data_IF_970594600103
#
_entry.id   IF_970594600103
#
_cell.length_a   1.000
_cell.length_b   1.000
_cell.length_c   1.000
_cell.angle_alpha   90.00
_cell.angle_beta   90.00
_cell.angle_gamma   90.00
#
_symmetry.space_group_name_H-M   'P 1'
#
loop_
_entity.id
_entity.type
_entity.pdbx_description
1 polymer ?
#
# COMPACT_ATOMS: atom_id res chain seq x y z
N UNK A 1 -75.17 -38.61 5.83
CA UNK A 1 -74.49 -38.30 4.99
C UNK A 1 -73.01 -37.66 5.04
N UNK A 2 -72.35 -38.55 5.85
CA UNK A 2 -71.17 -38.69 6.09
C UNK A 2 -69.90 -38.92 5.35
N UNK A 3 -70.03 -39.30 4.57
CA UNK A 3 -68.35 -39.54 3.88
C UNK A 3 -67.74 -38.78 3.05
N UNK A 4 -68.63 -37.66 2.46
CA UNK A 4 -67.87 -36.71 1.88
C UNK A 4 -66.88 -35.51 3.30
N UNK A 5 -67.21 -35.67 4.79
CA UNK A 5 -66.27 -34.55 5.26
C UNK A 5 -65.15 -35.28 5.95
N UNK A 6 -65.17 -36.88 5.98
CA UNK A 6 -63.65 -36.98 6.02
C UNK A 6 -62.51 -36.76 5.29
N UNK A 7 -63.09 -37.52 3.83
CA UNK A 7 -62.22 -37.21 3.02
C UNK A 7 -61.33 -35.90 2.54
N UNK A 8 -62.26 -35.02 2.66
CA UNK A 8 -61.32 -33.39 2.54
C UNK A 8 -60.56 -33.23 3.63
N UNK A 9 -60.73 -33.46 4.96
CA UNK A 9 -60.00 -33.53 6.54
C UNK A 9 -59.19 -34.29 5.93
N UNK A 10 -58.55 -35.15 5.60
CA UNK A 10 -57.69 -35.97 5.45
C UNK A 10 -56.60 -35.72 4.52
N UNK A 11 -57.33 -34.95 3.24
CA UNK A 11 -56.38 -34.38 2.17
C UNK A 11 -55.83 -32.94 2.66
N UNK A 12 -56.66 -32.32 3.60
CA UNK A 12 -56.06 -30.88 4.11
C UNK A 12 -54.96 -31.48 5.01
N UNK A 13 -55.24 -32.49 5.63
CA UNK A 13 -53.93 -33.01 6.82
C UNK A 13 -52.49 -33.03 6.23
N UNK A 14 -52.37 -34.08 4.88
CA UNK A 14 -51.53 -34.49 3.72
C UNK A 14 -51.09 -33.38 3.51
N UNK A 15 -52.06 -32.61 2.97
CA UNK A 15 -51.25 -31.29 2.15
C UNK A 15 -50.09 -30.03 3.46
N UNK A 16 -51.02 -30.40 4.96
CA UNK A 16 -50.20 -29.22 5.49
C UNK A 16 -48.92 -29.92 6.05
N UNK A 17 -49.04 -31.72 6.23
CA UNK A 17 -47.72 -32.03 6.69
C UNK A 17 -46.79 -32.23 5.29
N UNK A 18 -47.07 -32.83 4.03
CA UNK A 18 -46.46 -32.07 3.16
C UNK A 18 -45.91 -30.47 2.92
N UNK A 19 -46.12 -29.65 3.00
CA UNK A 19 -45.64 -28.18 2.86
C UNK A 19 -44.88 -27.97 4.26
N UNK A 20 -45.46 -29.12 5.48
CA UNK A 20 -44.34 -28.84 6.66
C UNK A 20 -43.14 -29.37 6.27
N UNK A 21 -43.15 -30.51 6.02
CA UNK A 21 -41.71 -31.56 5.31
C UNK A 21 -40.94 -30.53 4.45
N UNK A 22 -41.54 -30.02 3.36
CA UNK A 22 -41.02 -28.97 2.18
C UNK A 22 -39.92 -27.94 2.80
N UNK A 23 -41.16 -26.98 4.02
CA UNK A 23 -39.86 -25.90 4.60
C UNK A 23 -39.25 -26.49 5.50
N UNK A 24 -39.23 -27.71 5.91
CA UNK A 24 -38.19 -28.51 7.13
C UNK A 24 -37.08 -28.70 6.19
N UNK A 25 -37.12 -29.17 4.91
CA UNK A 25 -36.33 -29.58 4.24
C UNK A 25 -35.08 -27.98 3.70
N UNK A 26 -35.88 -26.91 3.07
CA UNK A 26 -35.90 -26.12 2.60
C UNK A 26 -34.54 -25.02 3.89
N UNK A 27 -35.73 -25.22 5.55
CA UNK A 27 -34.50 -24.66 6.17
C UNK A 27 -33.82 -25.45 6.46
N UNK A 28 -33.49 -26.97 6.22
CA UNK A 28 -32.19 -27.67 6.86
C UNK A 28 -31.55 -27.66 5.47
N UNK A 29 -31.46 -27.35 3.99
CA UNK A 29 -30.53 -26.93 3.13
C UNK A 29 -30.04 -25.51 3.25
N UNK A 30 -30.70 -24.88 3.80
CA UNK A 30 -30.33 -23.16 4.26
C UNK A 30 -28.64 -23.40 5.50
N UNK A 31 -29.51 -24.60 6.06
CA UNK A 31 -28.38 -24.93 7.52
C UNK A 31 -27.14 -25.64 7.15
N UNK A 32 -26.96 -26.09 5.69
CA UNK A 32 -26.10 -26.92 5.11
C UNK A 32 -25.19 -26.11 3.81
N UNK A 33 -25.68 -24.99 3.87
CA UNK A 33 -24.73 -23.72 2.29
C UNK A 33 -24.44 -22.71 3.05
N UNK A 34 -22.99 -22.47 2.28
CA UNK A 34 -22.21 -21.31 3.10
C UNK A 34 -22.15 -20.77 1.62
N UNK A 35 -22.42 -19.38 1.60
CA UNK A 35 -22.49 -19.00 0.78
C UNK A 35 -21.09 -17.77 0.42
N UNK A 36 -20.18 -17.75 -0.07
CA UNK A 36 -19.27 -16.45 -0.56
C UNK A 36 -19.24 -15.96 -1.44
N UNK A 37 -19.56 -15.20 -1.87
CA UNK A 37 -19.98 -13.94 -3.33
C UNK A 37 -18.49 -13.13 -3.17
N UNK A 38 -17.54 -13.05 -2.44
CA UNK A 38 -15.98 -11.80 -2.60
C UNK A 38 -15.35 -12.70 -3.58
N UNK A 39 -15.60 -13.95 -3.49
CA UNK A 39 -14.29 -14.62 -4.26
C UNK A 39 -14.86 -15.76 -5.56
N UNK A 40 -14.16 -15.25 -6.54
CA UNK A 40 -14.65 -16.28 -8.10
C UNK A 40 -14.21 -17.47 -7.94
N UNK A 41 -15.14 -18.26 -8.73
CA UNK A 41 -15.35 -19.79 -9.18
C UNK A 41 -13.95 -20.24 -8.95
N UNK A 42 -13.40 -20.09 -10.04
CA UNK A 42 -12.38 -20.97 -10.25
C UNK A 42 -10.89 -20.57 -9.62
N UNK A 43 -10.76 -19.59 -8.47
CA UNK A 43 -9.46 -19.41 -7.47
C UNK A 43 -10.52 -20.71 -6.45
N UNK A 44 -11.45 -20.55 -6.22
CA UNK A 44 -11.80 -21.17 -5.32
C UNK A 44 -12.22 -22.53 -5.14
N UNK A 45 -12.06 -23.20 -6.58
CA UNK A 45 -12.03 -24.43 -7.16
C UNK A 45 -10.03 -24.82 -6.78
N UNK A 46 -9.44 -24.17 -7.19
CA UNK A 46 -7.89 -23.85 -6.73
C UNK A 46 -7.30 -23.82 -5.11
N UNK A 47 -8.21 -23.22 -4.50
CA UNK A 47 -8.08 -23.35 -3.08
C UNK A 47 -8.45 -24.59 -2.49
N UNK A 48 -9.88 -25.19 -2.85
CA UNK A 48 -10.38 -26.19 -2.13
C UNK A 48 -9.35 -27.92 -2.85
N UNK A 49 -8.69 -27.24 -4.02
CA UNK A 49 -7.74 -28.55 -4.76
C UNK A 49 -6.92 -28.25 -3.74
N UNK A 50 -6.08 -27.37 -3.00
CA UNK A 50 -5.23 -27.45 -2.36
C UNK A 50 -5.36 -28.15 -0.70
N UNK A 51 -6.76 -27.85 -0.18
CA UNK A 51 -7.33 -28.24 1.19
C UNK A 51 -7.40 -29.65 0.77
N UNK A 52 -7.63 -30.34 -0.38
CA UNK A 52 -7.77 -31.85 -0.57
C UNK A 52 -6.63 -32.66 -0.95
N UNK A 53 -6.01 -31.67 -1.58
CA UNK A 53 -5.26 -32.85 -2.66
C UNK A 53 -3.06 -31.98 -2.23
N UNK A 54 -3.44 -31.08 -1.24
CA UNK A 54 -2.33 -30.31 -0.80
C UNK A 54 -1.64 -29.52 -1.88
N UNK A 55 -2.34 -29.32 -3.45
CA UNK A 55 -1.72 -29.22 -4.51
C UNK A 55 -1.94 -27.66 -4.93
N UNK A 56 -1.69 -27.01 -5.03
CA UNK A 56 -2.49 -25.46 -5.92
C UNK A 56 -1.72 -25.13 -7.11
N UNK A 57 -2.29 -25.19 -8.42
CA UNK A 57 -1.61 -24.62 -10.18
C UNK A 57 -1.88 -23.04 -10.14
N UNK A 58 -0.51 -22.71 -9.92
CA UNK A 58 -0.69 -21.32 -10.63
C UNK A 58 -0.85 -20.67 -11.96
N UNK A 59 -1.66 -20.89 -12.54
CA UNK A 59 -2.32 -20.59 -13.70
C UNK A 59 -1.70 -19.24 -14.16
N UNK A 60 -1.90 -18.40 -13.69
CA UNK A 60 -1.44 -17.16 -14.52
C UNK A 60 -0.94 -15.94 -12.74
N UNK A 61 0.16 -15.05 -12.96
CA UNK A 61 0.40 -14.35 -12.17
C UNK A 61 -0.29 -12.98 -11.84
N UNK A 62 -1.73 -13.21 -13.01
CA UNK A 62 -2.42 -12.13 -12.40
C UNK A 62 -3.43 -12.53 -10.89
N UNK A 63 -3.82 -13.39 -10.81
CA UNK A 63 -4.40 -14.21 -9.99
C UNK A 63 -4.08 -14.44 -8.36
N UNK A 64 -2.58 -14.45 -8.35
CA UNK A 64 -1.81 -14.28 -7.15
C UNK A 64 -2.51 -13.65 -5.91
N UNK A 65 -2.55 -13.01 -6.14
CA UNK A 65 -3.50 -11.59 -5.12
C UNK A 65 -4.61 -12.58 -4.60
N UNK A 66 -5.54 -12.66 -5.58
CA UNK A 66 -7.03 -13.30 -4.93
C UNK A 66 -6.50 -14.53 -4.48
N UNK A 67 -5.68 -15.51 -4.38
CA UNK A 67 -5.95 -16.88 -4.08
C UNK A 67 -4.84 -16.52 -2.69
N UNK A 68 -3.97 -15.22 -2.54
CA UNK A 68 -3.52 -14.50 -1.45
C UNK A 68 -4.53 -13.93 -0.17
N UNK A 69 -5.48 -13.32 -0.99
CA UNK A 69 -6.53 -13.02 -0.20
C UNK A 69 -7.38 -13.81 0.40
N UNK A 70 -7.35 -15.13 -0.35
CA UNK A 70 -8.62 -16.19 0.14
C UNK A 70 -7.88 -17.20 0.86
N UNK A 71 -6.29 -17.26 1.14
CA UNK A 71 -5.46 -17.92 1.89
C UNK A 71 -5.45 -17.55 2.84
N UNK A 72 -5.25 -15.98 3.59
CA UNK A 72 -5.47 -14.97 4.32
C UNK A 72 -7.11 -15.48 4.95
N UNK A 73 -7.86 -15.23 4.33
CA UNK A 73 -9.66 -15.61 4.64
C UNK A 73 -9.57 -16.56 5.23
N UNK A 74 -9.02 -18.21 4.59
CA UNK A 74 -9.68 -19.15 5.06
C UNK A 74 -8.28 -19.71 5.97
N UNK A 75 -7.34 -18.92 6.31
CA UNK A 75 -5.97 -18.67 7.74
C UNK A 75 -5.57 -20.04 7.23
N UNK A 76 -5.27 -20.70 5.93
CA UNK A 76 -4.05 -21.52 5.05
C UNK A 76 -2.76 -21.07 5.40
N UNK A 77 -2.11 -21.14 6.18
CA UNK A 77 -0.82 -19.80 6.58
C UNK A 77 0.58 -20.41 5.51
N UNK A 78 0.41 -21.90 5.22
CA UNK A 78 1.49 -22.69 4.29
C UNK A 78 0.72 -22.13 2.92
N UNK A 79 -0.40 -21.99 2.89
CA UNK A 79 -0.40 -21.65 1.14
C UNK A 79 -0.18 -19.97 0.95
N UNK A 80 -0.26 -19.71 2.21
CA UNK A 80 -0.14 -18.14 2.31
C UNK A 80 1.36 -17.62 2.16
N UNK A 81 2.34 -18.37 2.60
CA UNK A 81 3.71 -18.62 2.28
C UNK A 81 4.11 -18.75 1.27
N UNK A 82 3.78 -19.65 0.49
CA UNK A 82 3.81 -20.17 -0.95
C UNK A 82 3.55 -19.14 -1.33
N UNK A 83 2.48 -18.81 -1.82
CA UNK A 83 1.90 -17.49 -2.58
C UNK A 83 2.29 -16.66 -2.37
N UNK A 84 3.00 -16.18 -1.15
CA UNK A 84 3.47 -14.86 -1.05
C UNK A 84 5.09 -14.35 -1.55
N UNK A 85 5.58 -15.70 -1.43
CA UNK A 85 7.02 -16.05 -2.16
C UNK A 85 7.44 -15.87 -3.24
N UNK A 86 5.98 -16.72 -4.14
CA UNK A 86 5.63 -16.63 -5.64
C UNK A 86 5.41 -14.98 -6.07
N UNK A 87 4.80 -14.32 -5.60
CA UNK A 87 4.16 -12.84 -5.62
C UNK A 87 5.90 -11.96 -5.38
N UNK A 88 6.41 -12.27 -4.69
CA UNK A 88 7.78 -11.45 -4.62
C UNK A 88 8.73 -11.80 -5.75
N UNK A 89 8.91 -12.85 -5.69
CA UNK A 89 9.51 -13.21 -7.12
C UNK A 89 9.06 -12.96 -8.26
N UNK A 90 7.69 -12.58 -8.64
CA UNK A 90 7.54 -12.38 -9.45
C UNK A 90 7.15 -10.58 -9.98
N UNK A 91 7.77 -9.86 -8.34
CA UNK A 91 7.35 -8.54 -8.83
C UNK A 91 9.04 -7.98 -9.99
N UNK A 92 8.48 -7.02 -10.56
CA UNK A 92 9.21 -6.71 -11.08
C UNK A 92 9.04 -5.29 -11.65
N UNK A 93 10.22 -4.74 -12.76
CA UNK A 93 9.49 -3.35 -13.56
C UNK A 93 8.83 -2.95 -13.97
N UNK A 94 7.79 -3.90 -14.68
CA UNK A 94 6.74 -3.94 -15.51
C UNK A 94 5.68 -3.44 -15.19
N UNK A 95 5.38 -4.18 -13.61
CA UNK A 95 4.14 -4.74 -12.64
C UNK A 95 4.75 -4.43 -11.08
N UNK A 96 5.29 -3.74 -10.30
CA UNK A 96 5.20 -3.64 -9.30
C UNK A 96 4.53 -2.15 -8.91
N UNK A 97 3.96 -1.74 -10.21
CA UNK A 97 2.87 -0.59 -9.47
C UNK A 97 1.33 -1.25 -9.42
N UNK A 98 0.75 -2.12 -10.07
CA UNK A 98 -0.22 -3.23 -9.73
C UNK A 98 -0.01 -3.74 -8.99
N UNK A 99 1.07 -4.71 -8.38
CA UNK A 99 1.08 -5.50 -7.25
C UNK A 99 1.16 -4.45 -5.92
N UNK A 100 1.62 -3.40 -5.73
CA UNK A 100 1.49 -2.08 -4.96
C UNK A 100 -0.14 -1.55 -5.64
N UNK A 101 -0.94 -1.50 -5.77
CA UNK A 101 -2.03 -1.39 -6.18
C UNK A 101 -2.90 -2.48 -5.27
N UNK A 102 -2.54 -3.42 -5.86
CA UNK A 102 -3.47 -4.38 -5.39
C UNK A 102 -2.98 -5.15 -3.98
N UNK A 103 -2.25 -4.82 -3.52
CA UNK A 103 -1.69 -4.96 -1.98
C UNK A 103 -2.20 -4.12 -0.91
N UNK A 104 -2.69 -3.01 -1.19
CA UNK A 104 -3.74 -2.35 -0.25
C UNK A 104 -5.32 -2.95 0.24
N UNK A 105 -5.64 -3.79 -0.15
CA UNK A 105 -6.22 -4.47 0.95
C UNK A 105 -6.07 -5.80 1.56
N UNK A 106 -4.55 -6.69 1.03
CA UNK A 106 -4.26 -7.17 1.69
C UNK A 106 -3.19 -6.99 2.84
N UNK A 107 -2.70 -5.61 2.91
CA UNK A 107 -1.36 -5.12 4.15
C UNK A 107 -0.50 -5.76 3.99
N UNK A 108 0.20 -6.41 3.38
CA UNK A 108 1.59 -7.37 3.42
C UNK A 108 2.59 -6.24 3.22
N UNK A 109 3.24 -6.34 4.11
CA UNK A 109 4.52 -5.11 4.37
C UNK A 109 5.39 -5.69 3.23
N UNK A 110 5.68 -6.64 3.54
CA UNK A 110 6.81 -7.62 1.98
C UNK A 110 6.94 -7.34 0.66
N UNK A 111 5.90 -7.40 0.27
CA UNK A 111 5.03 -7.14 -1.23
C UNK A 111 5.10 -5.40 -1.13
N UNK A 112 4.87 -4.54 -0.14
CA UNK A 112 5.18 -2.93 0.20
C UNK A 112 6.56 -2.47 -0.25
N UNK A 113 7.21 -3.23 0.94
CA UNK A 113 8.77 -3.00 0.99
C UNK A 113 9.66 -3.83 -0.31
N UNK A 114 9.06 -4.54 -0.91
CA UNK A 114 9.42 -5.26 -2.75
C UNK A 114 9.36 -3.42 -3.34
N UNK A 115 8.06 -3.39 -3.63
CA UNK A 115 7.84 -2.03 -4.53
C UNK A 115 7.91 -1.22 -4.25
N UNK A 116 8.68 -1.08 -3.05
CA UNK A 116 9.21 0.51 -2.57
C UNK A 116 10.68 0.38 -2.66
N UNK A 117 11.50 -0.81 -2.86
CA UNK A 117 12.88 -0.87 -3.63
C UNK A 117 12.87 -0.75 -5.06
N UNK A 118 11.93 -0.93 -5.68
CA UNK A 118 12.18 -1.05 -7.14
C UNK A 118 11.48 0.19 -7.40
N UNK A 119 10.98 1.46 -6.78
CA UNK A 119 10.46 2.71 -7.43
C UNK A 119 11.80 3.10 -6.97
N UNK A 120 12.20 2.75 -5.59
CA UNK A 120 13.66 3.69 -5.03
C UNK A 120 14.57 3.59 -5.98
N UNK A 121 15.03 2.33 -6.87
CA UNK A 121 16.07 2.17 -7.73
C UNK A 121 15.99 2.75 -8.90
N UNK A 122 14.88 2.80 -8.98
CA UNK A 122 14.15 3.38 -10.76
C UNK A 122 13.71 4.89 -10.45
N UNK A 123 13.61 5.33 -9.52
CA UNK A 123 12.88 6.84 -9.32
C UNK A 123 13.45 7.54 -10.32
N UNK A 124 14.17 8.11 -10.32
CA UNK A 124 14.67 9.19 -11.67
C UNK A 124 13.88 8.77 -13.39
N UNK A 125 14.00 7.22 -13.00
CA UNK A 125 12.96 7.13 -14.79
C UNK A 125 11.41 7.46 -14.32
N UNK A 126 10.94 6.93 -13.49
CA UNK A 126 9.77 6.81 -12.98
C UNK A 126 9.30 8.15 -12.21
N UNK A 127 10.10 9.27 -12.04
CA UNK A 127 9.37 10.23 -11.15
C UNK A 127 8.23 11.14 -12.01
N UNK A 128 8.35 11.11 -12.93
CA UNK A 128 6.86 11.40 -14.13
C UNK A 128 5.88 10.43 -14.52
N UNK A 129 5.65 9.59 -13.74
CA UNK A 129 4.79 7.90 -13.90
C UNK A 129 3.76 8.71 -13.06
N UNK A 130 2.55 8.41 -14.58
CA UNK A 130 1.11 8.76 -13.93
C UNK A 130 0.32 8.04 -12.17
N UNK A 131 0.83 6.76 -12.40
CA UNK A 131 0.54 6.07 -11.61
C UNK A 131 1.85 5.99 -9.96
N UNK A 132 2.70 6.57 -9.85
CA UNK A 132 3.73 7.43 -8.99
C UNK A 132 2.97 8.57 -8.05
N UNK A 133 1.92 9.09 -9.30
CA UNK A 133 0.42 10.79 -8.86
C UNK A 133 0.05 9.48 -8.39
N UNK A 134 -0.83 8.30 -8.34
CA UNK A 134 -1.60 7.70 -7.95
C UNK A 134 -1.70 6.88 -6.33
N UNK A 135 -0.75 7.13 -5.69
CA UNK A 135 -0.24 6.78 -4.40
C UNK A 135 -1.06 7.65 -3.62
N UNK A 136 -1.56 7.21 -2.48
CA UNK A 136 -2.09 7.65 -1.26
C UNK A 136 -1.31 8.67 -0.66
N UNK A 137 -1.78 9.18 0.37
CA UNK A 137 -0.97 9.91 1.49
C UNK A 137 -0.64 9.25 2.56
N UNK A 138 -1.01 7.80 3.16
CA UNK A 138 -0.59 6.93 3.42
C UNK A 138 0.68 6.04 2.95
N UNK A 139 0.66 6.18 1.90
CA UNK A 139 2.09 4.85 1.12
C UNK A 139 2.63 6.03 0.45
N UNK A 140 2.90 7.39 0.43
CA UNK A 140 3.73 8.64 0.03
C UNK A 140 4.37 8.79 1.99
N UNK A 141 3.55 8.08 2.89
CA UNK A 141 4.53 8.40 4.14
C UNK A 141 5.25 7.30 4.50
N UNK A 142 4.71 5.97 4.65
CA UNK A 142 5.17 4.71 4.09
C UNK A 142 6.43 5.07 3.49
N UNK A 143 6.57 5.33 2.30
CA UNK A 143 7.57 5.58 1.13
C UNK A 143 8.72 6.24 1.47
N UNK A 144 8.35 7.38 2.04
CA UNK A 144 9.09 8.38 2.69
C UNK A 144 10.00 7.54 4.14
N UNK A 145 9.24 6.63 4.95
CA UNK A 145 9.99 6.06 5.92
C UNK A 145 11.13 5.28 5.85
N UNK A 146 10.16 4.00 4.97
CA UNK A 146 11.18 3.68 4.26
C UNK A 146 12.56 4.00 3.64
N UNK A 147 12.44 5.07 2.81
CA UNK A 147 13.82 5.84 2.26
C UNK A 147 15.02 5.82 3.42
N UNK A 148 13.90 6.35 4.33
CA UNK A 148 15.09 6.77 6.20
C UNK A 148 15.51 5.72 6.93
N UNK A 149 14.36 4.86 6.83
CA UNK A 149 14.71 3.39 7.52
C UNK A 149 16.22 2.49 7.10
N UNK A 150 16.40 3.05 5.40
CA UNK A 150 17.50 2.53 4.52
C UNK A 150 18.31 3.60 4.61
N UNK A 151 18.12 4.75 5.24
CA UNK A 151 19.41 5.76 5.23
C UNK A 151 19.49 6.25 4.25
N UNK A 152 18.94 6.65 3.21
CA UNK A 152 19.07 6.99 2.18
C UNK A 152 19.07 8.45 1.74
N UNK A 153 19.52 9.10 1.00
CA UNK A 153 20.28 10.74 0.82
C UNK A 153 18.78 11.24 -0.31
N UNK A 154 17.82 11.68 0.54
CA UNK A 154 16.95 12.72 -0.61
C UNK A 154 17.31 13.52 -1.27
N UNK A 155 17.08 13.31 -2.56
CA UNK A 155 17.89 14.05 -4.13
C UNK A 155 16.48 15.24 -3.99
N UNK A 156 16.84 16.02 -4.12
CA UNK A 156 16.56 17.52 -5.03
C UNK A 156 14.74 16.70 -5.80
N UNK A 157 14.85 16.21 -6.87
CA UNK A 157 14.02 15.36 -7.48
C UNK A 157 13.16 14.77 -6.76
N UNK A 158 13.62 13.99 -5.68
CA UNK A 158 12.23 13.59 -5.07
C UNK A 158 11.46 14.61 -4.13
N UNK A 159 12.13 16.10 -3.87
CA UNK A 159 11.21 16.73 -3.18
C UNK A 159 10.21 17.67 -4.58
N UNK A 160 10.84 17.54 -5.08
CA UNK A 160 9.97 17.97 -6.75
C UNK A 160 9.17 16.92 -7.00
N UNK A 161 9.07 15.95 -7.03
CA UNK A 161 7.91 14.76 -7.58
C UNK A 161 7.23 15.19 -6.26
N UNK A 162 7.70 15.04 -4.71
CA UNK A 162 6.64 15.80 -3.39
C UNK A 162 5.96 16.97 -3.86
N UNK A 163 6.38 18.03 -4.29
CA UNK A 163 5.80 18.96 -4.42
C UNK A 163 4.23 18.87 -5.90
N UNK A 164 4.76 17.98 -6.89
CA UNK A 164 3.61 18.24 -8.13
C UNK A 164 2.86 16.72 -7.59
N UNK A 165 2.90 16.02 -6.53
CA UNK A 165 1.92 14.87 -6.27
C UNK A 165 1.02 15.75 -5.61
N UNK A 166 1.58 17.05 -4.47
CA UNK A 166 0.42 17.63 -3.56
C UNK A 166 -0.20 18.29 -4.75
N UNK A 167 -0.03 18.99 -5.55
CA UNK A 167 -0.21 19.55 -6.93
C UNK A 167 -1.77 18.66 -7.26
N UNK A 168 -1.54 17.56 -7.89
CA UNK A 168 -2.38 16.70 -8.49
C UNK A 168 -2.90 16.31 -7.71
N UNK A 169 -3.13 15.56 -6.33
CA UNK A 169 -3.62 15.80 -5.16
C UNK A 169 -4.90 17.19 -4.98
N UNK A 170 -4.47 17.75 -4.64
CA UNK A 170 -5.17 19.14 -4.73
C UNK A 170 -6.39 19.39 -5.48
N UNK A 171 -5.89 18.97 -6.76
CA UNK A 171 -6.45 19.53 -8.01
C UNK A 171 -7.83 18.14 -8.19
N UNK A 172 -7.38 17.19 -7.81
CA UNK A 172 -7.93 16.03 -7.45
C UNK A 172 -9.15 16.07 -6.42
N UNK A 173 -8.77 16.77 -5.38
CA UNK A 173 -9.99 16.95 -4.38
C UNK A 173 -10.66 18.28 -4.33
N UNK A 174 -10.48 19.31 -5.81
CA UNK A 174 -11.49 20.08 -5.67
C UNK A 174 -11.47 21.21 -4.96
N UNK A 175 -10.50 21.45 -3.92
CA UNK A 175 -10.23 22.87 -3.19
C UNK A 175 -10.60 23.76 -4.04
N UNK A 176 -11.73 24.36 -4.07
CA UNK A 176 -12.27 25.16 -4.87
C UNK A 176 -11.50 26.75 -4.30
N UNK A 177 -10.84 27.06 -3.13
CA UNK A 177 -10.49 28.42 -2.50
C UNK A 177 -9.33 28.19 -2.32
N UNK A 178 -8.19 29.02 -2.80
CA UNK A 178 -7.01 29.06 -2.77
C UNK A 178 -6.65 28.67 -1.37
N UNK A 179 -7.05 29.55 -0.34
CA UNK A 179 -6.47 29.31 0.62
C UNK A 179 -7.09 27.94 1.74
N UNK A 180 -7.96 27.01 1.05
CA UNK A 180 -8.10 25.87 1.44
C UNK A 180 -6.66 24.91 0.43
N UNK A 181 -6.98 25.22 -0.70
CA UNK A 181 -4.93 24.98 -1.05
C UNK A 181 -3.83 25.06 -0.36
N UNK A 182 -3.40 26.18 0.11
CA UNK A 182 -2.49 26.67 0.72
C UNK A 182 -2.59 25.89 2.48
N UNK A 183 -3.47 25.80 2.82
CA UNK A 183 -3.65 25.18 4.31
C UNK A 183 -3.37 24.04 3.65
N UNK A 184 -4.00 23.04 2.98
CA UNK A 184 -3.59 21.85 3.00
C UNK A 184 -2.29 21.25 2.33
N UNK A 185 -1.91 22.30 1.44
CA UNK A 185 -0.01 22.24 1.20
C UNK A 185 0.69 22.41 2.30
N UNK A 186 0.24 23.43 3.26
CA UNK A 186 1.28 23.57 4.30
C UNK A 186 0.88 22.30 5.39
N UNK A 187 0.08 21.44 5.11
CA UNK A 187 -0.07 20.63 6.45
C UNK A 187 0.51 19.24 5.73
N UNK A 188 0.21 18.67 4.54
CA UNK A 188 0.99 17.81 4.47
C UNK A 188 2.54 18.34 3.91
N UNK A 189 2.92 19.28 4.05
CA UNK A 189 4.34 19.47 3.86
C UNK A 189 5.10 19.19 5.16
N UNK A 190 4.62 19.78 6.11
CA UNK A 190 4.30 19.97 7.80
C UNK A 190 4.65 18.43 8.25
N UNK A 191 3.40 17.56 7.64
CA UNK A 191 3.62 16.18 8.02
C UNK A 191 4.95 15.07 7.23
N UNK A 192 5.35 15.50 6.31
CA UNK A 192 6.47 14.58 5.34
C UNK A 192 7.92 15.21 6.26
N UNK A 193 7.68 16.80 6.12
CA UNK A 193 9.02 17.43 6.47
C UNK A 193 9.54 17.04 8.10
N UNK A 194 8.28 16.50 8.72
CA UNK A 194 8.45 15.58 10.46
C UNK A 194 9.00 14.74 10.20
N UNK A 195 9.02 14.10 9.22
CA UNK A 195 9.52 12.35 8.92
C UNK A 195 11.00 12.37 8.80
N UNK A 196 11.35 13.53 7.58
CA UNK A 196 12.65 13.87 7.26
C UNK A 196 13.59 14.02 8.40
N UNK A 197 14.92 12.47 8.40
CA UNK A 197 16.02 13.53 9.11
C UNK A 197 16.84 14.29 8.68
N UNK A 198 17.60 15.31 9.65
CA UNK A 198 18.63 16.86 9.52
C UNK A 198 19.36 15.92 8.27
N UNK A 199 19.87 14.49 8.43
CA UNK A 199 21.45 13.83 7.74
C UNK A 199 20.69 13.83 6.40
N UNK A 200 19.41 13.40 6.48
CA UNK A 200 19.08 12.56 4.77
C UNK A 200 19.40 13.89 3.74
N UNK A 201 19.35 14.89 4.12
CA UNK A 201 19.50 16.16 2.61
C UNK A 201 21.03 16.19 2.20
N UNK A 202 21.40 16.19 1.23
CA UNK A 202 22.63 16.96 0.64
C UNK A 202 22.78 18.66 0.49
N UNK A 203 23.90 19.32 1.03
CA UNK A 203 23.92 20.75 0.77
C UNK A 203 23.83 20.99 -0.68
N UNK A 204 24.01 20.50 -1.35
CA UNK A 204 23.68 21.11 -2.81
C UNK A 204 22.26 20.70 -3.00
N UNK A 205 21.64 19.96 -2.90
CA UNK A 205 20.01 19.76 -2.83
C UNK A 205 19.20 21.00 -1.87
N UNK A 206 19.92 21.25 -0.64
CA UNK A 206 19.54 22.45 0.41
C UNK A 206 19.10 23.94 -0.52
N UNK A 207 20.47 23.89 -1.25
CA UNK A 207 20.52 25.57 -2.01
C UNK A 207 19.27 25.32 -2.81
N UNK A 208 19.44 24.29 -3.66
CA UNK A 208 18.31 24.30 -4.59
C UNK A 208 16.97 24.12 -4.42
N UNK A 209 16.52 24.11 -2.74
CA UNK A 209 14.99 23.59 -1.96
C UNK A 209 15.26 25.36 -1.65
N UNK A 210 16.16 26.17 -1.44
CA UNK A 210 15.80 27.51 -1.21
C UNK A 210 15.27 28.40 -2.36
N UNK A 211 15.66 28.06 -3.46
CA UNK A 211 14.98 28.90 -4.58
C UNK A 211 14.17 28.37 -5.12
N UNK A 212 13.52 27.06 -4.69
CA UNK A 212 12.01 26.80 -4.89
C UNK A 212 11.36 27.48 -3.55
N UNK A 213 9.88 27.56 -4.29
CA UNK A 213 8.61 27.95 -3.97
C UNK A 213 7.83 27.37 -3.09
N UNK A 214 8.86 26.12 -2.32
CA UNK A 214 8.10 25.15 -1.37
C UNK A 214 7.83 26.02 -0.04
N UNK A 215 6.63 25.86 0.21
CA UNK A 215 6.06 25.99 1.82
C UNK A 215 6.91 25.14 2.66
N UNK A 216 8.29 24.97 2.92
CA UNK A 216 8.81 24.55 3.72
C UNK A 216 8.84 25.54 4.96
N UNK A 217 8.78 24.64 6.02
CA UNK A 217 8.43 24.85 7.83
C UNK A 217 9.92 25.66 7.94
N UNK A 218 9.60 27.13 8.31
CA UNK A 218 10.83 27.82 8.78
C UNK A 218 11.46 27.10 9.72
N UNK A 219 10.88 26.38 10.53
CA UNK A 219 11.77 25.70 11.44
C UNK A 219 12.39 24.48 10.58
N UNK A 220 12.07 23.47 9.88
CA UNK A 220 12.62 22.94 9.08
C UNK A 220 13.97 23.64 8.04
N UNK A 221 13.61 24.71 7.66
CA UNK A 221 15.12 25.64 6.66
C UNK A 221 16.09 26.13 7.79
N UNK A 222 15.58 26.47 9.24
CA UNK A 222 16.51 27.06 9.98
C UNK A 222 17.18 25.43 11.05
N UNK A 223 16.85 24.45 10.70
CA UNK A 223 17.38 23.25 11.24
C UNK A 223 18.42 22.77 10.20
N UNK A 224 18.16 22.85 8.99
CA UNK A 224 19.33 22.30 7.67
C UNK A 224 20.10 23.67 7.86
N UNK A 225 19.99 24.77 7.47
CA UNK A 225 20.73 25.58 7.51
C UNK A 225 21.50 25.38 8.97
N UNK A 226 21.17 25.23 10.23
CA UNK A 226 22.50 25.07 11.07
C UNK A 226 23.05 24.08 10.84
N UNK A 227 22.55 22.63 10.05
CA UNK A 227 23.81 21.81 10.16
C UNK A 227 24.54 22.08 8.88
N UNK A 228 24.12 22.84 7.89
CA UNK A 228 25.20 23.14 6.95
C UNK A 228 26.01 24.26 7.07
N UNK A 229 25.97 24.71 8.46
CA UNK A 229 26.78 25.75 8.79
C UNK A 229 28.20 24.96 10.05
N UNK A 230 27.10 23.51 10.61
CA UNK A 230 28.00 22.95 11.07
C UNK A 230 29.00 21.74 10.43
N UNK A 231 28.55 21.17 9.23
CA UNK A 231 29.60 20.87 7.98
C UNK A 231 30.56 21.55 7.69
N UNK A 232 30.33 23.09 7.46
CA UNK A 232 31.35 23.68 6.86
C UNK A 232 32.45 23.89 7.98
N UNK A 233 31.97 24.33 8.96
CA UNK A 233 32.78 24.78 10.69
C UNK A 233 33.72 23.42 10.87
N UNK A 234 33.14 22.16 10.54
CA UNK A 234 34.38 20.62 10.95
C UNK A 234 35.00 20.92 10.15
N UNK A 235 34.77 21.09 8.44
CA UNK A 235 35.57 21.09 7.14
C UNK A 235 36.68 22.03 7.10
N UNK A 236 36.81 23.08 8.31
CA UNK A 236 37.74 24.52 8.63
C UNK A 236 38.58 23.63 9.39
N UNK A 237 38.01 23.00 10.26
CA UNK A 237 38.80 22.57 11.28
C UNK A 237 39.45 21.55 10.73
N UNK A 238 39.21 20.76 10.24
CA UNK A 238 40.18 19.65 9.34
C UNK A 238 41.02 19.64 8.43
N UNK A 239 40.76 21.14 7.72
CA UNK A 239 41.82 21.74 6.94
C UNK A 239 42.76 22.08 7.47
N UNK A 240 42.42 22.65 9.04
CA UNK A 240 43.51 23.20 9.38
C UNK A 240 44.31 22.19 10.59
N UNK A 241 44.12 21.12 10.81
CA UNK A 241 44.71 20.34 11.17
C UNK A 241 45.46 19.38 10.13
N UNK A 242 44.98 19.21 9.34
CA UNK A 242 46.15 19.20 7.69
C UNK A 242 47.01 20.03 7.49
N UNK A 243 46.97 21.05 7.59
CA UNK A 243 47.91 22.11 7.46
C UNK A 243 48.70 21.94 8.51
N UNK A 244 48.39 21.87 10.45
CA UNK A 244 48.97 21.59 10.75
C UNK A 244 50.33 20.38 11.20
N UNK A 245 49.96 19.48 10.60
CA UNK A 245 50.41 18.30 10.46
C UNK A 245 51.51 18.39 9.08
N UNK A 246 51.07 19.19 7.93
CA UNK A 246 52.02 19.21 7.26
C UNK A 246 53.02 19.77 7.36
N UNK A 247 53.12 20.97 8.43
CA UNK A 247 53.95 21.83 9.15
C UNK A 247 54.75 21.16 9.89
N UNK A 248 54.58 19.99 10.49
CA UNK A 248 55.02 19.39 11.74
C UNK A 248 55.96 18.24 11.19
N UNK A 249 55.93 17.75 9.87
CA UNK A 249 56.58 17.15 8.56
C UNK A 249 57.78 17.63 8.07
#
# INVERSE_FOLDING_TARGET
MDNNNNNNQIENANQKQNQNEMKNLEKKQESLSISLNQFNKKEMESILSYIYYGNISFENQENLIQLLEISIYFKLNLLKEIIQKKILNSINYSNFFQFLFQNRNLNSNEIEIKCFELINQNFSQIKNNENLFNLTKEEIIKFIQFKQEKKEIFQFDFFQFLNNWIKKRNERLKLRKYKHKMNAKKRLFHSFFSLFDKDSISKQDFDKLKQFDFFLPNSFLVDIQNKVIQDNQKEIENKEKEIEEKKKN
#
